data_IF_454497289301
#
_entry.id   IF_454497289301
#
_cell.length_a   1.000
_cell.length_b   1.000
_cell.length_c   1.000
_cell.angle_alpha   90.00
_cell.angle_beta   90.00
_cell.angle_gamma   90.00
#
_symmetry.space_group_name_H-M   'P 1'
#
loop_
_entity.id
_entity.type
_entity.pdbx_description
1 polymer ?
#
# COMPACT_ATOMS: atom_id res chain seq x y z
N UNK A 1 8.48 8.41 1.30
CA UNK A 1 8.78 10.81 1.28
C UNK A 1 7.31 10.77 2.31
N UNK A 2 7.88 10.94 3.40
CA UNK A 2 7.19 11.48 4.64
C UNK A 2 6.52 12.87 4.21
N UNK A 3 4.94 12.82 4.75
CA UNK A 3 4.29 13.77 4.27
C UNK A 3 4.58 15.19 4.70
N UNK A 4 5.60 16.13 3.94
CA UNK A 4 5.64 17.73 4.87
C UNK A 4 4.70 18.33 4.93
N UNK A 5 3.37 18.05 4.76
CA UNK A 5 1.98 18.66 4.60
C UNK A 5 1.69 17.97 5.75
N UNK A 6 1.78 17.40 6.90
CA UNK A 6 0.76 16.40 7.91
C UNK A 6 -0.03 17.77 8.63
N UNK A 7 -0.72 17.33 8.98
CA UNK A 7 -1.84 18.00 9.94
C UNK A 7 -1.75 17.53 11.22
N UNK A 8 -1.46 18.54 12.30
CA UNK A 8 -1.52 18.17 13.62
C UNK A 8 -3.32 18.14 14.19
N UNK A 9 -3.76 17.62 14.91
CA UNK A 9 -4.78 17.47 15.38
C UNK A 9 -4.50 17.75 17.16
N UNK A 10 -5.86 18.96 17.78
CA UNK A 10 -5.85 19.02 19.02
C UNK A 10 -7.26 18.44 19.55
N UNK A 11 -7.36 18.07 20.38
CA UNK A 11 -9.08 17.09 20.89
C UNK A 11 -8.68 16.30 21.79
N UNK A 12 -9.65 16.80 23.09
CA UNK A 12 -9.53 15.36 23.81
C UNK A 12 -8.53 14.66 24.59
N UNK A 13 -8.15 15.52 25.12
CA UNK A 13 -6.40 14.42 26.06
C UNK A 13 -5.62 14.15 24.76
N UNK A 14 -5.53 14.34 23.67
CA UNK A 14 -4.94 14.11 22.17
C UNK A 14 -4.30 15.84 21.96
N UNK A 15 -2.67 15.44 22.16
CA UNK A 15 -2.04 16.52 21.30
C UNK A 15 -1.19 15.98 20.39
N UNK A 16 -0.97 15.97 18.80
CA UNK A 16 -0.18 16.20 17.75
C UNK A 16 -0.44 14.75 17.26
N UNK A 17 -1.29 14.02 16.92
CA UNK A 17 -1.46 13.29 16.01
C UNK A 17 -1.56 13.68 14.36
N UNK A 18 -0.40 13.44 13.62
CA UNK A 18 -0.76 13.38 12.36
C UNK A 18 -1.61 12.69 11.53
N UNK A 19 -2.84 13.14 10.86
CA UNK A 19 -3.65 12.81 10.36
C UNK A 19 -3.55 13.18 8.24
N UNK A 20 -3.76 12.29 7.69
CA UNK A 20 -4.11 12.50 6.40
C UNK A 20 -5.69 13.72 6.02
N UNK A 21 -5.35 15.26 5.50
CA UNK A 21 -6.89 15.69 5.37
C UNK A 21 -6.72 15.73 3.49
N UNK A 22 -8.64 15.33 3.44
CA UNK A 22 -8.37 15.52 1.94
C UNK A 22 -9.91 16.99 1.95
N UNK A 23 -9.59 17.93 1.07
CA UNK A 23 -10.53 18.84 0.76
C UNK A 23 -11.33 17.89 -0.03
N UNK A 24 -12.86 18.23 0.41
CA UNK A 24 -14.08 17.44 -0.44
C UNK A 24 -15.14 18.29 -0.74
N UNK A 25 -16.05 18.06 -1.30
CA UNK A 25 -17.20 18.40 -1.68
C UNK A 25 -18.23 18.06 -0.88
N UNK A 26 -19.55 18.72 -0.92
CA UNK A 26 -20.50 17.80 -0.31
C UNK A 26 -20.92 16.61 -1.17
N UNK A 27 -20.72 16.46 -2.45
CA UNK A 27 -21.17 15.28 -3.00
C UNK A 27 -20.02 14.34 -3.21
N UNK A 28 -18.77 14.55 -2.20
CA UNK A 28 -17.69 13.79 -2.58
C UNK A 28 -18.16 12.19 -1.94
N UNK A 29 -18.42 12.12 -0.97
CA UNK A 29 -18.67 10.70 -0.03
C UNK A 29 -19.75 10.04 -1.12
N UNK A 30 -20.64 10.33 -1.51
CA UNK A 30 -21.58 10.05 -2.66
C UNK A 30 -21.38 9.69 -3.93
N UNK A 31 -20.19 10.65 -4.37
CA UNK A 31 -19.66 10.27 -5.76
C UNK A 31 -18.36 9.29 -5.79
N UNK A 32 -18.04 9.06 -4.63
CA UNK A 32 -17.34 7.84 -4.25
C UNK A 32 -18.24 6.57 -3.54
N UNK A 33 -19.15 6.55 -3.77
CA UNK A 33 -19.96 5.58 -2.83
C UNK A 33 -19.86 4.83 -1.92
N UNK A 34 -18.99 6.02 -0.54
CA UNK A 34 -18.41 5.69 0.19
C UNK A 34 -19.18 5.39 1.33
N UNK A 35 -19.35 4.20 2.10
CA UNK A 35 -20.60 4.04 3.27
C UNK A 35 -19.95 4.71 4.31
N UNK A 36 -21.27 5.49 5.32
CA UNK A 36 -21.60 6.00 6.19
C UNK A 36 -21.61 5.00 7.58
N UNK A 37 -20.80 4.70 8.45
CA UNK A 37 -21.13 4.35 9.50
C UNK A 37 -21.56 4.21 10.67
N UNK A 38 -21.55 6.11 11.01
CA UNK A 38 -22.41 6.65 12.27
C UNK A 38 -22.28 7.99 11.44
N UNK A 39 -23.79 8.62 12.07
CA UNK A 39 -23.51 9.91 11.83
C UNK A 39 -24.27 10.76 10.55
N UNK A 40 -24.10 11.88 9.87
CA UNK A 40 -24.80 11.98 8.75
C UNK A 40 -23.39 12.38 7.77
N UNK A 41 -24.04 12.47 6.27
CA UNK A 41 -22.61 13.49 5.28
C UNK A 41 -22.80 14.42 5.97
N UNK A 42 -21.88 15.29 4.86
CA UNK A 42 -22.25 16.89 4.20
C UNK A 42 -23.32 17.25 3.51
N UNK A 43 -24.09 18.08 4.34
CA UNK A 43 -25.19 18.60 3.50
C UNK A 43 -24.95 19.98 2.80
N UNK A 44 -25.54 20.44 1.94
CA UNK A 44 -25.53 21.52 1.04
C UNK A 44 -27.07 22.32 2.19
N UNK A 45 -27.80 21.78 2.68
CA UNK A 45 -28.76 22.72 3.46
C UNK A 45 -28.23 22.92 5.18
N UNK A 46 -27.36 22.52 5.48
CA UNK A 46 -26.83 22.95 6.51
C UNK A 46 -25.68 23.62 6.44
N UNK A 47 -26.25 25.15 6.39
CA UNK A 47 -24.88 25.78 6.43
C UNK A 47 -23.54 26.09 7.07
N UNK A 48 -23.61 25.27 8.07
CA UNK A 48 -22.45 25.43 9.67
C UNK A 48 -21.12 24.69 8.38
N UNK A 49 -22.14 23.20 7.34
CA UNK A 49 -20.88 22.31 7.73
C UNK A 49 -19.37 23.00 6.68
N UNK A 50 -20.05 23.67 5.25
CA UNK A 50 -18.45 24.64 5.06
C UNK A 50 -17.76 24.94 5.79
N UNK A 51 -18.25 25.24 6.95
CA UNK A 51 -17.29 25.89 8.03
C UNK A 51 -16.85 25.01 8.98
N UNK A 52 -17.43 24.21 9.49
CA UNK A 52 -17.25 23.10 11.39
C UNK A 52 -17.36 21.64 10.74
N UNK A 53 -17.99 21.74 9.72
CA UNK A 53 -18.42 20.35 9.89
C UNK A 53 -16.84 18.85 9.39
N UNK A 54 -16.42 18.06 9.88
CA UNK A 54 -15.48 17.36 9.70
C UNK A 54 -16.40 15.60 9.74
N UNK A 55 -15.36 15.19 8.78
CA UNK A 55 -15.90 13.64 8.37
C UNK A 55 -14.32 12.52 9.08
N UNK A 56 -14.37 11.43 9.30
CA UNK A 56 -13.47 10.69 9.77
C UNK A 56 -13.65 9.24 9.56
N UNK A 57 -12.58 8.77 8.98
CA UNK A 57 -12.33 6.72 8.76
C UNK A 57 -12.47 6.21 9.60
N UNK A 58 -12.71 4.91 10.10
CA UNK A 58 -12.84 4.19 10.95
C UNK A 58 -11.14 3.92 11.71
N UNK A 59 -10.29 4.03 10.46
CA UNK A 59 -8.83 4.00 11.44
C UNK A 59 -8.73 5.40 12.00
N UNK A 60 -8.99 6.20 11.96
CA UNK A 60 -8.73 7.95 12.01
C UNK A 60 -9.49 7.45 14.34
N UNK A 61 -10.33 6.96 14.35
CA UNK A 61 -11.13 6.81 15.98
C UNK A 61 -10.54 5.65 15.79
N UNK A 62 -10.07 4.81 15.32
CA UNK A 62 -9.22 3.55 16.35
C UNK A 62 -7.87 4.26 16.79
N UNK A 63 -7.52 5.27 15.45
CA UNK A 63 -5.46 6.09 16.07
C UNK A 63 -5.81 6.72 17.20
N UNK A 64 -7.28 7.28 16.92
CA UNK A 64 -7.58 8.33 18.57
C UNK A 64 -7.89 7.56 20.05
N UNK A 65 -8.17 6.32 19.66
CA UNK A 65 -8.89 5.38 20.78
C UNK A 65 -10.33 5.88 21.23
N UNK A 66 -10.79 6.45 20.38
CA UNK A 66 -12.56 7.03 20.44
C UNK A 66 -13.22 5.91 20.00
N UNK A 67 -14.35 5.59 20.65
CA UNK A 67 -15.61 4.48 20.41
C UNK A 67 -16.38 5.51 19.77
N UNK A 68 -16.72 6.63 20.70
CA UNK A 68 -17.88 7.43 19.98
C UNK A 68 -17.16 9.19 20.12
N UNK A 69 -17.11 9.51 19.40
CA UNK A 69 -17.09 11.22 19.13
C UNK A 69 -17.88 11.96 17.88
N UNK A 70 -19.32 11.39 18.19
CA UNK A 70 -20.13 12.51 17.20
C UNK A 70 -20.02 13.88 18.07
N UNK A 71 -19.96 14.78 17.32
CA UNK A 71 -20.42 16.27 17.66
C UNK A 71 -19.04 16.93 18.49
N UNK A 72 -18.00 15.96 18.71
CA UNK A 72 -16.53 16.43 19.27
C UNK A 72 -16.42 17.81 18.26
N UNK A 73 -15.56 18.48 19.25
CA UNK A 73 -14.78 19.81 19.12
C UNK A 73 -13.59 19.65 18.49
N UNK A 74 -12.80 19.51 17.50
CA UNK A 74 -11.62 19.91 16.88
C UNK A 74 -11.11 20.57 16.47
N UNK A 75 -9.62 20.86 16.69
CA UNK A 75 -8.94 22.06 16.09
C UNK A 75 -8.03 21.22 15.33
N UNK A 76 -7.79 22.01 14.21
CA UNK A 76 -6.53 21.13 13.30
C UNK A 76 -5.73 22.59 12.87
N UNK A 77 -4.15 21.78 13.03
CA UNK A 77 -3.49 23.11 13.15
C UNK A 77 -2.24 22.44 11.55
N UNK A 78 -1.53 23.52 11.38
CA UNK A 78 -0.38 23.37 10.61
C UNK A 78 0.94 22.72 11.48
N UNK A 79 1.23 22.00 10.99
CA UNK A 79 2.40 21.24 11.84
C UNK A 79 3.37 22.26 12.26
N UNK A 80 3.72 23.50 10.98
CA UNK A 80 5.06 24.21 11.16
C UNK A 80 3.90 25.55 12.01
N UNK A 81 2.99 25.84 12.49
CA UNK A 81 2.44 27.10 12.98
C UNK A 81 1.19 26.91 13.79
N UNK A 82 1.57 26.06 15.16
CA UNK A 82 0.87 25.72 16.20
C UNK A 82 -0.29 26.74 17.38
N UNK A 83 -0.11 28.25 16.53
CA UNK A 83 -0.52 29.15 17.42
C UNK A 83 -1.87 29.92 17.47
N UNK A 84 -2.38 29.41 16.38
CA UNK A 84 -3.71 29.56 15.59
C UNK A 84 -4.30 28.34 15.06
N UNK A 85 -5.33 27.86 15.61
CA UNK A 85 -5.94 26.83 14.45
C UNK A 85 -6.56 27.34 13.16
N UNK A 86 -6.31 26.22 12.42
CA UNK A 86 -6.36 26.37 10.97
C UNK A 86 -7.51 25.96 10.93
N UNK A 87 -8.71 25.36 11.23
CA UNK A 87 -9.97 25.13 11.68
C UNK A 87 -10.68 24.80 13.03
N UNK A 88 -11.59 24.77 12.89
CA UNK A 88 -12.51 24.92 14.40
C UNK A 88 -13.37 24.07 13.69
N UNK A 89 -13.73 22.76 14.08
CA UNK A 89 -14.51 21.76 13.14
C UNK A 89 -15.13 21.01 14.37
N UNK A 90 -16.37 20.34 14.05
CA UNK A 90 -17.30 19.43 14.69
C UNK A 90 -17.51 18.05 14.11
N UNK A 91 -16.99 16.71 14.60
CA UNK A 91 -16.93 15.76 14.07
C UNK A 91 -18.54 15.25 13.80
N UNK A 92 -19.00 15.56 12.35
CA UNK A 92 -20.61 14.90 12.07
C UNK A 92 -20.50 13.54 11.63
N UNK A 93 -19.92 13.22 11.06
CA UNK A 93 -20.37 12.07 10.83
C UNK A 93 -18.78 10.75 10.65
N UNK A 94 -18.54 9.64 10.95
CA UNK A 94 -17.79 8.55 10.36
C UNK A 94 -18.12 7.51 9.11
N UNK A 95 -16.76 7.75 7.79
CA UNK A 95 -17.05 6.79 7.17
C UNK A 95 -16.35 5.83 6.79
N UNK A 96 -16.67 4.70 6.31
CA UNK A 96 -16.32 3.50 6.27
C UNK A 96 -14.30 3.63 5.57
N UNK A 97 -13.93 2.87 6.36
CA UNK A 97 -12.49 3.01 5.74
C UNK A 97 -12.03 2.42 4.02
N UNK A 98 -11.35 3.11 3.25
CA UNK A 98 -11.36 3.41 1.84
C UNK A 98 -10.26 3.31 1.29
N UNK A 99 -9.71 2.57 0.44
CA UNK A 99 -8.72 3.04 -0.18
C UNK A 99 -8.35 3.98 -1.10
N UNK A 100 -7.46 5.13 -0.38
CA UNK A 100 -7.46 6.57 -1.25
C UNK A 100 -5.84 6.88 -1.66
N UNK A 101 -4.95 5.52 -1.84
CA UNK A 101 -3.67 6.08 -2.58
C UNK A 101 -3.48 4.47 -3.04
N UNK A 102 -3.10 3.60 -2.51
CA UNK A 102 -2.40 2.66 -2.26
C UNK A 102 -3.18 1.23 -1.58
N UNK A 103 -3.51 0.23 -2.16
CA UNK A 103 -3.89 -0.70 -1.44
C UNK A 103 -2.93 -1.56 -0.73
N UNK A 104 -1.38 -1.34 -0.43
CA UNK A 104 -0.19 -2.11 -0.12
C UNK A 104 -0.09 -1.68 1.23
N UNK A 105 -0.51 -0.12 1.91
CA UNK A 105 -0.05 0.24 3.21
C UNK A 105 -1.49 0.10 3.70
N UNK A 106 -1.29 -0.20 5.37
CA UNK A 106 -2.25 0.11 6.41
C UNK A 106 -3.34 1.08 5.88
N UNK A 107 -4.75 1.22 6.27
CA UNK A 107 -5.25 1.70 6.28
C UNK A 107 -5.21 3.36 7.26
N UNK A 108 -5.18 4.64 6.39
CA UNK A 108 -4.89 5.65 7.01
C UNK A 108 -5.62 6.32 7.65
N UNK A 109 -5.96 6.92 8.72
CA UNK A 109 -6.71 7.99 9.65
C UNK A 109 -6.73 9.10 8.16
N UNK A 110 -7.58 9.08 8.22
CA UNK A 110 -8.67 10.34 6.94
C UNK A 110 -9.48 10.94 7.83
N UNK A 111 -9.14 12.80 7.64
CA UNK A 111 -10.49 13.87 8.02
C UNK A 111 -10.62 13.94 6.67
N UNK A 112 -12.16 14.20 6.14
CA UNK A 112 -12.57 14.90 5.08
C UNK A 112 -12.86 16.44 5.64
N UNK A 113 -12.71 17.23 4.83
CA UNK A 113 -13.53 19.06 5.37
C UNK A 113 -14.00 19.58 3.94
N UNK A 114 -14.81 20.24 4.06
CA UNK A 114 -14.70 20.95 2.65
C UNK A 114 -14.29 22.59 2.91
N UNK A 115 -13.36 22.93 1.83
CA UNK A 115 -12.57 24.11 1.59
C UNK A 115 -12.51 23.88 0.03
N UNK A 116 -13.61 24.94 -0.54
CA UNK A 116 -13.55 25.48 -2.05
C UNK A 116 -11.95 25.71 -2.33
N UNK A 117 -11.13 26.77 -1.50
CA UNK A 117 -9.69 27.04 -1.89
C UNK A 117 -9.06 26.33 -2.17
N UNK A 118 -9.20 24.53 -1.78
CA UNK A 118 -8.31 23.92 -1.45
C UNK A 118 -8.21 22.83 -2.73
N UNK A 119 -9.41 22.71 -3.40
CA UNK A 119 -10.01 21.52 -4.54
C UNK A 119 -8.94 21.82 -5.55
N UNK A 120 -8.07 20.62 -6.11
CA UNK A 120 -7.07 20.30 -6.88
C UNK A 120 -7.56 19.19 -8.16
N UNK A 121 -8.59 18.66 -7.73
CA UNK A 121 -9.44 17.99 -8.99
C UNK A 121 -11.02 17.87 -8.59
N UNK A 122 -11.45 17.27 -9.98
CA UNK A 122 -12.95 17.37 -10.05
C UNK A 122 -13.11 15.94 -10.12
N UNK A 123 -13.48 15.21 -9.49
CA UNK A 123 -14.11 13.90 -9.60
C UNK A 123 -15.38 14.30 -10.02
N UNK A 124 -15.69 13.16 -11.25
CA UNK A 124 -17.00 12.98 -11.78
C UNK A 124 -17.17 11.33 -11.83
N UNK A 125 -18.12 10.97 -11.63
CA UNK A 125 -18.85 9.38 -11.66
C UNK A 125 -19.22 9.37 -12.47
N UNK A 126 -19.24 8.76 -13.77
CA UNK A 126 -20.06 8.17 -15.24
C UNK A 126 -20.57 6.69 -14.41
N UNK A 127 -22.08 6.83 -15.50
CA UNK A 127 -22.42 5.58 -15.21
C UNK A 127 -22.88 4.72 -16.81
N UNK A 128 -22.53 3.34 -16.70
CA UNK A 128 -22.09 2.42 -18.11
C UNK A 128 -20.47 2.29 -18.94
N UNK A 129 -20.48 2.28 -19.35
CA UNK A 129 -18.88 1.64 -20.46
C UNK A 129 -18.72 2.92 -20.70
N UNK A 130 -17.49 3.40 -20.54
CA UNK A 130 -16.78 4.70 -20.95
C UNK A 130 -16.88 5.11 -22.35
N UNK A 131 -18.13 5.87 -23.04
CA UNK A 131 -18.08 6.14 -24.02
C UNK A 131 -17.45 7.34 -24.16
N UNK A 132 -16.90 7.27 -25.01
CA UNK A 132 -16.09 8.49 -25.86
C UNK A 132 -16.84 10.41 -25.70
N UNK A 133 -18.10 9.92 -26.06
CA UNK A 133 -19.38 10.60 -26.03
C UNK A 133 -19.46 11.52 -24.87
N UNK A 134 -19.37 10.56 -23.37
CA UNK A 134 -19.72 11.24 -22.10
C UNK A 134 -17.93 12.45 -21.87
N UNK A 135 -17.15 11.76 -22.08
CA UNK A 135 -15.95 12.98 -22.23
C UNK A 135 -15.57 13.71 -23.00
N UNK A 136 -16.59 13.93 -24.33
CA UNK A 136 -16.65 15.05 -25.17
C UNK A 136 -17.48 16.11 -24.55
N UNK A 137 -19.15 15.25 -24.01
CA UNK A 137 -20.08 16.22 -23.08
C UNK A 137 -19.19 17.36 -22.28
N UNK A 138 -18.38 16.40 -21.53
CA UNK A 138 -17.52 16.99 -20.64
C UNK A 138 -16.51 18.31 -20.96
N UNK A 139 -15.89 17.88 -21.92
CA UNK A 139 -14.78 18.76 -22.30
C UNK A 139 -15.06 19.72 -22.86
N UNK A 140 -16.93 19.73 -23.17
CA UNK A 140 -17.48 20.90 -24.18
C UNK A 140 -17.99 21.96 -22.63
N UNK A 141 -18.26 21.48 -21.96
CA UNK A 141 -18.44 21.99 -20.40
C UNK A 141 -17.71 22.53 -20.36
N UNK A 142 -16.48 22.49 -19.75
CA UNK A 142 -15.23 22.92 -19.22
C UNK A 142 -14.82 24.17 -20.40
N UNK A 143 -14.84 23.61 -21.76
CA UNK A 143 -14.51 24.85 -22.74
C UNK A 143 -15.19 26.48 -22.56
N UNK A 144 -16.80 25.47 -22.17
CA UNK A 144 -17.63 26.61 -21.98
C UNK A 144 -17.46 27.20 -20.43
N UNK A 145 -17.05 26.97 -19.05
CA UNK A 145 -17.14 27.40 -18.57
C UNK A 145 -16.16 28.39 -17.89
N UNK A 146 -15.34 28.33 -19.43
CA UNK A 146 -14.06 29.56 -19.45
C UNK A 146 -13.23 29.64 -18.07
N UNK A 147 -13.06 27.99 -17.47
CA UNK A 147 -11.65 27.75 -17.45
C UNK A 147 -10.32 27.87 -17.68
N UNK A 148 -9.52 28.90 -17.31
CA UNK A 148 -8.00 29.00 -17.56
C UNK A 148 -7.39 27.81 -18.00
N UNK A 149 -7.34 26.53 -17.37
CA UNK A 149 -6.71 25.55 -17.18
C UNK A 149 -7.16 24.75 -18.54
N UNK A 150 -6.29 23.91 -19.17
CA UNK A 150 -6.53 22.84 -20.35
C UNK A 150 -7.39 21.69 -19.47
N UNK A 151 -8.17 20.89 -20.27
CA UNK A 151 -9.01 19.85 -19.76
C UNK A 151 -7.96 18.78 -20.27
N UNK A 152 -7.35 18.32 -18.41
CA UNK A 152 -7.00 17.24 -18.49
C UNK A 152 -7.61 16.34 -17.69
N UNK A 153 -7.52 14.86 -17.71
CA UNK A 153 -8.40 14.04 -17.32
C UNK A 153 -7.42 12.59 -17.05
N UNK A 154 -7.68 11.71 -16.13
CA UNK A 154 -7.05 10.12 -16.08
C UNK A 154 -8.33 9.62 -15.67
N UNK A 155 -8.23 8.37 -15.53
CA UNK A 155 -9.28 7.38 -15.16
C UNK A 155 -8.95 7.17 -13.54
N UNK A 156 -9.70 6.59 -12.63
CA UNK A 156 -8.87 6.61 -11.71
C UNK A 156 -8.88 5.28 -11.44
N UNK A 157 -8.98 4.15 -12.08
CA UNK A 157 -8.52 2.78 -12.14
C UNK A 157 -7.09 2.54 -13.19
N UNK A 158 -6.90 3.26 -13.86
CA UNK A 158 -5.77 3.42 -14.86
C UNK A 158 -4.57 4.11 -14.46
N UNK A 159 -4.84 5.20 -13.11
CA UNK A 159 -3.90 6.07 -12.19
C UNK A 159 -3.46 4.94 -10.97
N UNK A 160 -4.35 4.27 -10.81
CA UNK A 160 -4.37 3.13 -10.00
C UNK A 160 -3.52 2.42 -10.36
N UNK A 161 -4.01 1.74 -11.65
CA UNK A 161 -2.79 0.30 -11.80
C UNK A 161 -1.67 1.10 -12.49
N UNK A 162 -1.32 2.34 -13.08
CA UNK A 162 0.15 2.94 -13.10
C UNK A 162 0.54 3.04 -12.00
N UNK A 163 0.07 3.39 -10.28
CA UNK A 163 1.07 3.19 -9.00
C UNK A 163 1.00 1.71 -8.94
N UNK A 164 0.33 0.33 -9.40
CA UNK A 164 0.40 -0.88 -9.17
C UNK A 164 2.04 -1.51 -9.98
N UNK A 165 2.44 -0.90 -11.74
CA UNK A 165 3.08 -0.91 -12.19
C UNK A 165 4.55 -0.70 -11.81
N UNK A 166 4.77 0.36 -10.82
CA UNK A 166 5.60 0.53 -10.54
C UNK A 166 6.20 -0.09 -9.19
N UNK A 167 5.08 -1.01 -8.70
CA UNK A 167 5.41 -2.04 -7.75
C UNK A 167 6.28 -3.08 -9.00
N UNK A 168 5.70 -3.56 -9.99
CA UNK A 168 6.01 -4.91 -10.70
C UNK A 168 7.76 -4.57 -11.06
N UNK A 169 8.41 -3.27 -11.26
CA UNK A 169 9.51 -3.11 -11.36
C UNK A 169 10.88 -3.44 -10.36
N UNK A 170 10.17 -3.41 -9.02
CA UNK A 170 11.35 -4.04 -8.30
C UNK A 170 11.11 -5.66 -8.04
N UNK A 171 10.10 -6.61 -8.02
CA UNK A 171 9.87 -7.65 -7.82
C UNK A 171 10.31 -8.10 -9.50
N UNK A 172 10.62 -7.30 -10.51
CA UNK A 172 11.30 -7.98 -11.53
C UNK A 172 13.09 -8.20 -11.22
N UNK A 173 13.04 -6.85 -11.04
CA UNK A 173 14.36 -6.97 -9.96
C UNK A 173 14.92 -8.16 -9.40
N UNK A 174 14.39 -8.44 -8.22
CA UNK A 174 14.75 -9.43 -7.44
C UNK A 174 14.41 -10.70 -8.03
N UNK A 175 13.18 -10.72 -8.80
CA UNK A 175 13.22 -12.22 -9.28
C UNK A 175 14.10 -12.39 -10.18
N UNK A 176 14.92 -11.25 -11.44
CA UNK A 176 16.50 -11.86 -11.58
C UNK A 176 17.66 -11.94 -10.99
N UNK A 177 17.66 -11.01 -9.46
CA UNK A 177 18.42 -11.36 -8.74
C UNK A 177 18.65 -12.66 -7.92
N UNK A 178 17.67 -13.06 -7.93
CA UNK A 178 17.26 -14.57 -6.84
C UNK A 178 17.45 -15.68 -7.83
N UNK A 179 17.28 -15.76 -9.28
CA UNK A 179 17.53 -16.63 -10.11
C UNK A 179 18.99 -16.77 -10.03
N UNK A 180 20.17 -15.25 -10.23
CA UNK A 180 21.00 -15.47 -10.36
C UNK A 180 21.87 -15.88 -9.07
N UNK A 181 21.31 -15.63 -8.24
CA UNK A 181 22.15 -16.20 -6.94
C UNK A 181 21.98 -18.06 -7.16
N UNK A 182 20.40 -18.12 -7.19
CA UNK A 182 20.49 -19.62 -7.16
C UNK A 182 21.41 -20.11 -8.47
N UNK A 183 21.59 -19.48 -9.54
CA UNK A 183 22.78 -20.15 -10.35
C UNK A 183 23.74 -19.80 -10.05
N UNK A 184 24.32 -19.07 -9.19
CA UNK A 184 26.18 -19.12 -8.53
C UNK A 184 25.67 -20.16 -7.23
N UNK A 185 24.75 -20.53 -6.87
CA UNK A 185 24.35 -21.39 -5.73
C UNK A 185 24.85 -23.01 -6.21
N UNK A 186 24.07 -23.26 -7.56
CA UNK A 186 24.14 -24.21 -8.11
C UNK A 186 25.84 -24.40 -8.74
N UNK A 187 26.68 -23.42 -9.04
CA UNK A 187 27.61 -23.42 -9.35
C UNK A 187 28.56 -23.82 -8.32
N UNK A 188 28.54 -23.67 -7.29
CA UNK A 188 29.70 -23.62 -5.80
C UNK A 188 29.01 -25.16 -5.72
N UNK A 189 27.62 -25.53 -5.14
CA UNK A 189 27.26 -26.72 -5.01
C UNK A 189 27.95 -27.76 -6.43
N UNK A 190 28.15 -27.67 -7.09
CA UNK A 190 28.75 -28.24 -8.25
C UNK A 190 30.04 -28.50 -8.46
N UNK A 191 30.82 -27.33 -7.66
CA UNK A 191 32.25 -27.58 -7.18
C UNK A 191 33.07 -28.60 -6.30
N UNK A 192 31.42 -28.02 -5.35
CA UNK A 192 32.01 -29.08 -4.11
C UNK A 192 31.86 -30.51 -4.40
N UNK A 193 30.18 -30.54 -5.21
CA UNK A 193 30.12 -32.52 -5.92
C UNK A 193 31.74 -32.68 -6.67
N UNK A 194 32.20 -32.28 -7.45
CA UNK A 194 33.59 -32.63 -8.59
C UNK A 194 34.75 -32.70 -7.49
N UNK A 195 34.74 -31.65 -6.53
CA UNK A 195 35.89 -32.04 -5.42
C UNK A 195 35.99 -32.90 -4.52
N UNK A 196 34.36 -33.61 -4.50
CA UNK A 196 34.25 -34.54 -3.53
C UNK A 196 34.41 -36.28 -4.20
N UNK A 197 33.50 -35.99 -5.71
CA UNK A 197 34.15 -37.33 -6.08
C UNK A 197 35.55 -37.52 -6.60
N UNK A 198 36.30 -36.41 -6.92
CA UNK A 198 38.18 -36.05 -7.41
C UNK A 198 38.44 -37.05 -6.06
N UNK A 199 38.50 -36.64 -4.87
CA UNK A 199 38.97 -37.11 -3.55
C UNK A 199 38.63 -38.39 -3.59
N UNK A 200 37.35 -39.20 -3.78
CA UNK A 200 36.66 -40.78 -3.62
C UNK A 200 36.92 -41.39 -4.92
N UNK A 201 37.23 -41.30 -5.92
CA UNK A 201 37.51 -41.41 -6.91
C UNK A 201 38.36 -42.59 -6.73
N UNK A 202 39.02 -43.68 -5.63
CA UNK A 202 39.70 -44.50 -5.47
C UNK A 202 39.17 -45.41 -4.73
N UNK A 203 38.11 -44.54 -4.28
CA UNK A 203 36.91 -45.59 -3.44
C UNK A 203 36.30 -45.96 -4.69
N UNK A 204 35.75 -45.28 -5.34
CA UNK A 204 34.42 -45.39 -6.33
C UNK A 204 34.64 -46.45 -7.60
N UNK A 205 36.61 -46.41 -8.01
CA UNK A 205 37.08 -47.27 -8.73
C UNK A 205 37.19 -48.81 -8.09
N UNK A 206 37.02 -49.22 -7.20
CA UNK A 206 37.13 -50.42 -6.29
C UNK A 206 35.56 -50.84 -6.02
N UNK A 207 34.60 -50.23 -5.65
CA UNK A 207 33.16 -50.13 -5.75
C UNK A 207 32.75 -50.79 -7.39
N UNK A 208 33.43 -50.14 -8.49
CA UNK A 208 33.01 -50.16 -9.84
C UNK A 208 33.72 -51.58 -10.41
N UNK A 209 34.66 -51.90 -10.24
CA UNK A 209 35.49 -53.11 -10.15
C UNK A 209 34.67 -54.08 -9.44
N UNK A 210 34.24 -54.13 -8.25
CA UNK A 210 33.55 -55.25 -7.61
C UNK A 210 31.94 -55.49 -7.67
N UNK A 211 31.49 -54.77 -9.06
CA UNK A 211 30.50 -54.78 -9.27
C UNK A 211 29.51 -54.11 -9.39
N UNK A 212 29.84 -52.90 -8.74
CA UNK A 212 28.70 -51.70 -8.39
C UNK A 212 28.09 -51.17 -10.08
N UNK A 213 27.00 -50.91 -9.97
CA UNK A 213 26.44 -50.20 -11.17
C UNK A 213 26.40 -48.71 -11.37
N UNK A 214 26.95 -47.86 -12.40
CA UNK A 214 27.11 -46.34 -12.85
C UNK A 214 25.49 -45.52 -11.92
N UNK A 215 24.72 -46.49 -11.95
CA UNK A 215 23.46 -45.57 -11.41
C UNK A 215 23.61 -45.35 -9.74
N UNK A 216 23.94 -46.92 -9.25
CA UNK A 216 24.06 -46.90 -7.35
C UNK A 216 25.07 -45.94 -7.06
N UNK A 217 26.31 -45.81 -8.00
CA UNK A 217 27.39 -44.79 -7.85
C UNK A 217 26.67 -43.10 -7.67
N UNK A 218 26.13 -42.75 -8.53
CA UNK A 218 25.57 -41.87 -8.63
C UNK A 218 24.66 -41.55 -7.53
N UNK A 219 23.98 -42.38 -7.17
CA UNK A 219 22.52 -42.41 -6.32
C UNK A 219 23.35 -42.25 -4.65
N UNK A 220 24.40 -42.71 -4.35
CA UNK A 220 25.44 -42.57 -3.26
C UNK A 220 25.61 -41.19 -2.88
N UNK A 221 26.02 -40.79 -3.86
CA UNK A 221 26.85 -39.56 -4.13
C UNK A 221 25.74 -38.30 -4.06
N UNK A 222 24.22 -38.43 -4.78
CA UNK A 222 23.05 -37.61 -4.58
C UNK A 222 22.59 -37.75 -3.63
N UNK A 223 22.20 -38.83 -2.53
CA UNK A 223 22.15 -38.63 -1.50
C UNK A 223 22.81 -37.95 -0.24
N UNK A 224 23.88 -37.68 -0.02
CA UNK A 224 24.86 -37.35 0.43
C UNK A 224 24.89 -35.57 0.18
N UNK A 225 24.52 -35.19 -0.81
CA UNK A 225 24.36 -34.16 -1.13
C UNK A 225 22.62 -33.26 -0.83
N UNK A 226 21.95 -34.45 -0.79
CA UNK A 226 20.20 -34.34 -0.90
C UNK A 226 20.32 -34.17 0.77
N UNK A 227 20.38 -34.69 1.52
CA UNK A 227 20.85 -34.87 3.01
C UNK A 227 21.26 -33.18 3.47
N UNK A 228 22.44 -33.08 2.97
CA UNK A 228 23.33 -31.96 3.23
C UNK A 228 22.35 -30.18 2.93
N UNK A 229 21.47 -30.60 1.71
CA UNK A 229 20.85 -29.44 1.22
C UNK A 229 19.02 -29.38 1.92
N UNK A 230 18.48 -30.82 2.18
CA UNK A 230 17.64 -30.98 3.12
C UNK A 230 17.77 -30.10 4.53
N UNK A 231 18.85 -30.25 5.30
CA UNK A 231 19.39 -29.75 6.43
C UNK A 231 19.31 -28.51 6.61
N UNK A 232 20.14 -28.15 5.40
CA UNK A 232 20.45 -26.42 5.33
C UNK A 232 18.70 -25.88 4.89
N UNK A 233 17.92 -26.73 4.38
CA UNK A 233 16.38 -26.18 4.00
C UNK A 233 15.81 -25.88 5.18
N UNK A 234 15.92 -26.99 6.21
CA UNK A 234 15.12 -26.94 7.60
C UNK A 234 15.35 -25.59 8.66
N UNK A 235 16.76 -25.29 8.40
CA UNK A 235 17.07 -23.98 9.21
C UNK A 235 16.93 -22.78 8.44
N UNK A 236 16.84 -22.67 6.86
CA UNK A 236 16.81 -21.60 6.28
C UNK A 236 15.38 -21.26 6.32
N UNK A 237 14.38 -21.96 6.39
CA UNK A 237 13.10 -21.83 5.94
C UNK A 237 12.55 -21.32 7.06
N UNK A 238 12.36 -21.29 8.67
CA UNK A 238 12.13 -20.82 9.83
C UNK A 238 12.72 -19.49 10.24
N UNK A 239 14.43 -19.11 9.52
CA UNK A 239 14.57 -18.22 9.53
C UNK A 239 14.52 -17.24 8.41
N UNK A 240 13.48 -17.34 7.13
CA UNK A 240 13.28 -16.57 6.11
C UNK A 240 12.04 -16.50 6.81
N UNK A 241 11.25 -16.96 7.48
CA UNK A 241 9.26 -16.69 7.39
C UNK A 241 9.66 -15.87 8.67
N UNK A 242 10.57 -15.61 9.79
CA UNK A 242 10.75 -15.30 10.60
C UNK A 242 11.06 -13.54 10.26
N UNK A 243 12.60 -13.91 9.21
CA UNK A 243 12.79 -12.13 8.98
C UNK A 243 11.57 -11.62 7.88
N UNK A 244 11.24 -12.30 7.34
CA UNK A 244 9.74 -11.85 6.57
C UNK A 244 8.67 -11.43 7.10
N UNK A 245 8.04 -11.99 8.30
CA UNK A 245 7.09 -11.96 9.29
C UNK A 245 7.52 -10.63 10.18
N UNK A 246 9.00 -10.21 10.50
CA UNK A 246 9.14 -9.27 11.32
C UNK A 246 9.66 -7.78 10.38
N UNK A 247 9.84 -8.02 9.03
CA UNK A 247 9.73 -6.86 7.83
C UNK A 247 8.50 -6.72 7.63
N UNK A 248 7.43 -7.31 7.22
CA UNK A 248 5.81 -7.18 7.20
C UNK A 248 5.22 -6.26 8.21
N UNK A 249 6.17 -6.44 9.30
CA UNK A 249 5.12 -5.86 10.61
C UNK A 249 5.72 -4.65 10.56
N UNK A 250 6.93 -4.01 9.55
CA UNK A 250 7.04 -2.79 9.37
C UNK A 250 6.59 -2.13 8.49
N UNK A 251 5.91 -2.77 7.53
CA UNK A 251 5.61 -2.19 6.30
C UNK A 251 3.77 -2.24 6.83
N UNK A 252 2.91 -2.84 7.29
CA UNK A 252 1.70 -2.59 7.70
C UNK A 252 1.83 -1.83 8.74
#
# INVERSE_FOLDING_TARGET
VTSQNGISMKARNIDDIDMGIIYVDHDYVKTLEINLTKGRDFSKDVSTDAKSALLMNQAALERLGWQDALGEEIELYFKLERIVPMYQTTLVGVIQNYNFRDLTTPMQPILLKIDPQRFRYILIRINGDYTTDSINYIKRIWKESQFDDPFEFSFLDKDMENVYRNHESFATIIRYATSLAIFIACLGLFGLASSTVEKRTKEIGIRKVLGATVPSLVRLISIEFLILVALSNIIAWPLAYYATNRWLQHFA
#
